data_IF_160658759846
#
_entry.id   IF_160658759846
#
_cell.length_a   1.000
_cell.length_b   1.000
_cell.length_c   1.000
_cell.angle_alpha   90.00
_cell.angle_beta   90.00
_cell.angle_gamma   90.00
#
_symmetry.space_group_name_H-M   'P 1'
#
loop_
_entity.id
_entity.type
_entity.pdbx_description
1 polymer ?
#
# COMPACT_ATOMS: atom_id res chain seq x y z
N UNK A 1 17.34 13.45 25.86
CA UNK A 1 16.98 14.58 24.67
C UNK A 1 18.42 14.25 23.82
N UNK A 2 19.11 12.82 23.96
CA UNK A 2 20.22 13.15 22.89
C UNK A 2 19.29 11.82 21.71
N UNK A 3 18.67 11.27 22.07
CA UNK A 3 17.36 10.24 21.12
C UNK A 3 17.22 10.64 19.86
N UNK A 4 15.93 12.34 20.60
CA UNK A 4 15.27 12.96 19.64
C UNK A 4 16.30 13.51 18.59
N UNK A 5 17.37 14.32 19.17
CA UNK A 5 18.47 14.93 18.59
C UNK A 5 19.04 14.09 17.39
N UNK A 6 19.19 12.60 17.77
CA UNK A 6 20.03 11.54 17.07
C UNK A 6 18.97 11.48 15.90
N UNK A 7 17.59 11.25 16.19
CA UNK A 7 16.26 10.60 15.02
C UNK A 7 16.08 12.02 14.00
N UNK A 8 16.49 13.05 14.73
CA UNK A 8 16.32 14.39 13.81
C UNK A 8 17.66 14.08 12.84
N UNK A 9 18.74 14.71 13.36
CA UNK A 9 19.49 14.06 12.72
C UNK A 9 19.48 13.17 11.61
N UNK A 10 19.39 11.94 11.67
CA UNK A 10 18.68 10.19 10.68
C UNK A 10 17.99 11.17 9.39
N UNK A 11 16.97 11.61 10.48
CA UNK A 11 15.53 12.18 9.42
C UNK A 11 15.78 13.33 8.51
N UNK A 12 17.01 13.88 8.98
CA UNK A 12 17.47 15.24 7.67
C UNK A 12 18.75 14.43 7.44
N UNK A 13 19.38 13.60 7.70
CA UNK A 13 20.17 12.77 6.02
C UNK A 13 19.37 12.26 5.81
N UNK A 14 18.20 11.37 5.70
CA UNK A 14 17.08 10.70 4.67
C UNK A 14 17.33 11.45 4.12
N UNK A 15 16.32 13.11 4.17
CA UNK A 15 16.37 14.15 3.49
C UNK A 15 16.68 13.98 2.49
N UNK A 16 17.93 14.46 3.22
CA UNK A 16 19.52 14.89 1.93
C UNK A 16 19.66 13.74 0.96
N UNK A 17 19.97 12.34 1.58
CA UNK A 17 20.04 11.48 0.72
C UNK A 17 18.68 11.05 -0.44
N UNK A 18 17.55 11.73 -0.11
CA UNK A 18 16.46 11.38 -1.17
C UNK A 18 16.73 12.49 -1.85
N UNK A 19 16.82 13.50 -1.67
CA UNK A 19 17.61 14.77 -2.62
C UNK A 19 18.33 15.00 -3.05
N UNK A 20 19.39 14.08 -2.97
CA UNK A 20 20.78 14.21 -3.51
C UNK A 20 20.61 13.42 -5.07
N UNK A 21 19.96 12.33 -4.87
CA UNK A 21 19.47 11.02 -5.91
C UNK A 21 17.99 11.33 -6.29
N UNK A 22 17.24 12.04 -7.07
CA UNK A 22 16.45 11.92 -7.62
C UNK A 22 15.95 10.49 -8.10
N UNK A 23 16.72 9.54 -8.14
CA UNK A 23 16.09 8.07 -8.57
C UNK A 23 15.36 7.95 -7.31
N UNK A 24 15.83 8.09 -5.95
CA UNK A 24 15.22 7.13 -5.17
C UNK A 24 13.91 7.85 -4.29
N UNK A 25 13.26 9.05 -5.62
CA UNK A 25 12.10 9.70 -4.74
C UNK A 25 11.12 9.31 -6.58
N UNK A 26 11.76 8.68 -7.54
CA UNK A 26 10.99 8.07 -8.84
C UNK A 26 9.78 7.01 -8.36
N UNK A 27 10.24 5.59 -7.19
CA UNK A 27 9.34 4.89 -7.02
C UNK A 27 8.33 5.02 -6.40
N UNK A 28 8.12 6.08 -5.20
CA UNK A 28 6.86 6.93 -4.18
C UNK A 28 5.79 7.59 -5.48
N UNK A 29 6.74 8.27 -6.41
CA UNK A 29 5.56 9.00 -7.31
C UNK A 29 4.96 8.10 -8.11
N UNK A 30 6.25 7.33 -8.50
CA UNK A 30 5.35 5.64 -9.87
C UNK A 30 3.99 5.39 -8.62
N UNK A 31 4.04 5.16 -7.21
CA UNK A 31 3.40 4.72 -6.80
C UNK A 31 2.11 5.54 -6.85
N UNK A 32 2.25 6.93 -6.42
CA UNK A 32 1.21 7.50 -6.23
C UNK A 32 0.30 7.30 -7.31
N UNK A 33 1.38 7.63 -8.55
CA UNK A 33 -0.04 7.80 -9.83
C UNK A 33 -0.36 5.95 -10.47
N UNK A 34 0.32 5.39 -9.91
CA UNK A 34 -0.09 3.78 -10.22
C UNK A 34 -0.91 3.75 -9.07
N UNK A 35 -0.91 3.61 -8.12
CA UNK A 35 -2.06 3.65 -6.75
C UNK A 35 -3.74 3.99 -7.43
N UNK A 36 -3.25 5.27 -7.54
CA UNK A 36 -4.11 6.23 -8.11
C UNK A 36 -5.09 5.77 -9.60
N UNK A 37 -4.56 5.04 -10.42
CA UNK A 37 -5.03 4.77 -11.48
C UNK A 37 -5.64 3.56 -11.16
N UNK A 38 -4.89 2.40 -10.45
CA UNK A 38 -5.77 1.01 -9.98
C UNK A 38 -6.90 1.38 -9.61
N UNK A 39 -6.86 2.50 -8.57
CA UNK A 39 -8.17 3.08 -7.65
C UNK A 39 -9.28 3.23 -8.73
N UNK A 40 -8.90 4.54 -9.68
CA UNK A 40 -9.78 4.71 -10.63
C UNK A 40 -10.37 3.42 -11.62
N UNK A 41 -9.45 2.69 -12.10
CA UNK A 41 -10.01 1.41 -12.75
C UNK A 41 -10.69 0.43 -12.02
N UNK A 42 -10.26 0.01 -10.77
CA UNK A 42 -11.12 -0.76 -9.72
C UNK A 42 -12.31 -0.01 -9.37
N UNK A 43 -12.71 1.29 -9.06
CA UNK A 43 -14.04 1.64 -8.70
C UNK A 43 -14.92 1.66 -9.91
N UNK A 44 -14.62 1.67 -11.47
CA UNK A 44 -15.52 1.35 -12.24
C UNK A 44 -16.63 0.17 -12.01
N UNK A 45 -15.78 -1.26 -12.19
CA UNK A 45 -16.88 -2.05 -11.83
C UNK A 45 -17.50 -2.20 -10.77
N UNK A 46 -16.65 -1.82 -9.69
CA UNK A 46 -17.37 -1.09 -8.41
C UNK A 46 -18.41 -0.53 -8.33
N UNK A 47 -18.65 0.81 -9.21
CA UNK A 47 -19.66 1.52 -9.45
C UNK A 47 -21.22 0.83 -10.36
N UNK A 48 -20.37 0.07 -11.45
CA UNK A 48 -21.62 -0.06 -11.87
C UNK A 48 -22.01 -1.57 -11.64
N UNK A 49 -21.65 -2.28 -10.87
CA UNK A 49 -21.61 -3.94 -10.06
C UNK A 49 -22.83 -2.85 -9.32
N UNK A 50 -22.91 -1.90 -8.06
CA UNK A 50 -23.80 -1.51 -7.23
C UNK A 50 -24.85 -0.77 -8.49
N UNK A 51 -24.67 0.04 -9.69
CA UNK A 51 -25.89 0.72 -10.29
C UNK A 51 -26.82 -0.91 -10.65
N UNK A 52 -26.58 -1.64 -11.24
CA UNK A 52 -26.93 -3.04 -11.75
C UNK A 52 -27.73 -3.95 -10.95
N UNK A 53 -26.45 -4.18 -10.03
CA UNK A 53 -27.20 -5.21 -9.10
C UNK A 53 -28.19 -4.94 -7.90
N UNK A 54 -28.07 -3.38 -7.11
CA UNK A 54 -27.98 -2.76 -6.23
C UNK A 54 -26.99 -2.98 -4.75
N UNK A 55 -27.67 -2.26 -3.76
CA UNK A 55 -26.86 -2.66 -2.60
C UNK A 55 -27.34 -3.31 -1.61
N UNK A 56 -28.35 -4.17 -1.67
CA UNK A 56 -29.61 -4.67 -0.80
C UNK A 56 -29.67 -6.63 -0.72
N UNK A 57 -29.42 -6.41 -2.21
CA UNK A 57 -29.73 -7.50 -2.24
C UNK A 57 -27.92 -8.55 -1.71
N UNK A 58 -28.43 -9.76 -1.33
CA UNK A 58 -27.35 -10.70 -0.71
C UNK A 58 -26.56 -10.68 -2.03
N UNK A 59 -26.83 -11.23 -2.77
CA UNK A 59 -26.13 -11.61 -4.23
C UNK A 59 -24.97 -10.39 -4.86
N UNK A 60 -25.30 -9.22 -4.77
CA UNK A 60 -24.58 -7.54 -4.96
C UNK A 60 -24.02 -7.75 -4.05
N UNK A 61 -23.94 -8.00 -2.61
CA UNK A 61 -23.41 -8.24 -1.60
C UNK A 61 -22.03 -8.79 -1.78
N UNK A 62 -22.35 -9.76 -2.19
CA UNK A 62 -21.06 -11.11 -2.57
C UNK A 62 -20.09 -10.19 -3.08
N UNK A 63 -21.19 -9.90 -4.51
CA UNK A 63 -20.06 -9.56 -6.13
C UNK A 63 -19.08 -7.92 -5.70
N UNK A 64 -20.34 -7.49 -5.12
CA UNK A 64 -19.59 -5.90 -4.64
C UNK A 64 -18.25 -6.50 -3.37
N UNK A 65 -18.03 -7.11 -2.38
CA UNK A 65 -17.44 -7.69 -1.70
C UNK A 65 -16.25 -8.26 -2.64
N UNK A 66 -16.33 -9.40 -3.13
CA UNK A 66 -15.48 -9.86 -4.16
C UNK A 66 -14.66 -8.79 -5.41
N UNK A 67 -15.11 -7.62 -5.66
CA UNK A 67 -15.10 -6.76 -6.28
C UNK A 67 -14.04 -5.96 -5.70
N UNK A 68 -14.46 -5.66 -4.08
CA UNK A 68 -13.59 -4.97 -3.07
C UNK A 68 -12.36 -5.81 -2.53
N UNK A 69 -12.46 -6.25 -2.33
CA UNK A 69 -11.24 -7.40 -2.50
C UNK A 69 -10.28 -7.71 -3.16
N UNK A 70 -10.79 -7.69 -4.40
CA UNK A 70 -10.18 -7.32 -5.73
C UNK A 70 -9.11 -6.14 -5.84
N UNK A 71 -9.81 -5.38 -5.43
CA UNK A 71 -9.24 -3.79 -5.59
C UNK A 71 -8.41 -3.34 -4.52
N UNK A 72 -8.59 -4.11 -3.51
CA UNK A 72 -7.65 -4.16 -1.78
C UNK A 72 -6.38 -4.70 -2.15
N UNK A 73 -6.90 -6.40 -3.15
CA UNK A 73 -5.52 -7.03 -2.92
C UNK A 73 -4.55 -5.88 -4.30
N UNK A 74 -5.06 -5.56 -5.02
CA UNK A 74 -4.29 -4.97 -6.17
C UNK A 74 -3.58 -3.87 -5.84
N UNK A 75 -4.23 -2.61 -5.12
CA UNK A 75 -3.58 -1.78 -4.02
C UNK A 75 -2.58 -2.15 -2.99
N UNK A 76 -2.42 -3.27 -1.93
CA UNK A 76 -1.42 -3.89 -1.66
C UNK A 76 -0.29 -4.66 -2.86
N UNK A 77 -0.54 -5.05 -3.75
CA UNK A 77 0.18 -5.54 -4.76
C UNK A 77 0.69 -4.12 -5.27
N UNK A 78 0.16 -3.18 -5.91
CA UNK A 78 1.14 -1.87 -6.10
C UNK A 78 2.19 -0.82 -5.23
N UNK A 79 1.84 -1.19 -4.57
CA UNK A 79 2.41 -0.86 -2.63
C UNK A 79 3.31 -1.37 -2.24
N UNK A 80 3.19 -2.99 -2.03
CA UNK A 80 4.67 -3.84 -1.58
C UNK A 80 5.35 -3.44 -3.62
N UNK A 81 5.05 -3.24 -4.45
CA UNK A 81 6.12 -3.41 -6.00
C UNK A 81 7.05 -2.67 -5.41
N UNK A 82 6.16 -1.06 -5.05
CA UNK A 82 6.97 0.07 -5.20
C UNK A 82 7.57 0.43 -3.66
N UNK A 83 7.28 -0.40 -2.52
CA UNK A 83 8.17 -0.25 -1.48
C UNK A 83 9.20 -1.01 -1.77
N UNK A 84 9.00 -2.11 -2.30
CA UNK A 84 10.07 -3.42 -2.24
C UNK A 84 11.33 -2.25 -3.38
N UNK A 85 10.48 -1.57 -4.42
CA UNK A 85 11.81 -0.90 -5.30
C UNK A 85 12.60 0.11 -4.12
N UNK A 86 12.32 0.98 -3.30
CA UNK A 86 12.63 1.63 -2.57
C UNK A 86 13.29 1.14 -1.75
N UNK A 87 13.17 0.08 -0.93
CA UNK A 87 13.98 -0.42 0.03
C UNK A 87 15.68 -1.03 -0.81
N UNK A 88 15.01 -1.74 -2.32
CA UNK A 88 15.83 -2.05 -2.55
C UNK A 88 17.46 -0.52 -3.25
N UNK A 89 16.58 0.37 -4.00
CA UNK A 89 17.46 1.31 -3.98
C UNK A 89 18.37 1.98 -2.93
N UNK A 90 17.06 2.18 -1.88
CA UNK A 90 18.01 2.85 -0.50
C UNK A 90 19.18 1.62 -0.26
N UNK A 91 18.95 0.31 -0.38
CA UNK A 91 20.36 -0.84 0.23
C UNK A 91 21.21 -0.79 -1.26
N UNK A 92 20.89 -0.94 -2.46
CA UNK A 92 21.59 -0.23 -3.62
C UNK A 92 22.83 0.77 -3.47
N UNK A 93 21.99 2.00 -2.94
CA UNK A 93 23.05 2.81 -2.63
C UNK A 93 23.66 3.20 -1.75
N UNK A 94 23.50 2.56 -0.23
CA UNK A 94 24.20 2.44 0.90
C UNK A 94 25.63 1.29 0.82
N UNK A 95 25.52 0.64 -0.24
CA UNK A 95 26.06 -0.52 -0.30
C UNK A 95 26.98 -0.80 -1.30
N UNK A 96 26.32 -0.09 -2.35
CA UNK A 96 27.30 -0.51 -3.72
C UNK A 96 27.22 0.78 -4.47
N UNK A 97 26.58 2.16 -3.67
CA UNK A 97 27.07 3.25 -4.08
C UNK A 97 26.18 4.07 -5.47
N UNK A 98 25.60 3.11 -5.89
CA UNK A 98 24.93 2.84 -7.59
C UNK A 98 23.23 2.45 -7.30
N UNK A 99 22.30 3.46 -7.46
CA UNK A 99 20.99 3.60 -6.85
C UNK A 99 20.31 3.18 -8.41
N UNK A 100 20.64 2.15 -9.23
CA UNK A 100 19.85 2.43 -10.56
C UNK A 100 18.92 1.73 -9.88
N UNK A 101 17.47 2.35 -10.82
CA UNK A 101 16.20 1.22 -11.08
C UNK A 101 16.41 0.57 -11.91
N UNK A 102 16.88 -0.01 -12.79
CA UNK A 102 17.25 -1.04 -13.52
C UNK A 102 17.18 -2.44 -12.59
N UNK A 103 17.86 -2.43 -11.50
CA UNK A 103 18.31 -3.36 -10.83
C UNK A 103 17.59 -3.52 -9.39
N UNK A 104 16.66 -3.09 -9.37
CA UNK A 104 15.92 -2.47 -8.15
C UNK A 104 14.58 -2.93 -8.87
N UNK A 105 14.11 -3.16 -10.61
CA UNK A 105 13.17 -3.59 -10.84
C UNK A 105 13.14 -5.07 -11.59
N UNK A 106 14.61 -5.25 -12.01
CA UNK A 106 14.66 -7.02 -11.84
C UNK A 106 15.01 -8.21 -10.61
N UNK A 107 14.74 -7.35 -9.33
CA UNK A 107 14.87 -7.87 -8.25
C UNK A 107 13.12 -8.08 -7.99
N UNK A 108 12.47 -6.73 -8.20
CA UNK A 108 10.90 -6.91 -8.19
C UNK A 108 10.08 -8.44 -9.42
N UNK A 109 11.00 -8.55 -10.23
CA UNK A 109 10.28 -9.14 -11.11
C UNK A 109 10.28 -10.60 -11.49
N UNK A 110 11.76 -10.94 -10.24
CA UNK A 110 11.88 -11.69 -9.92
C UNK A 110 11.02 -12.76 -8.62
N UNK A 111 11.01 -11.39 -7.82
CA UNK A 111 10.39 -11.93 -6.26
C UNK A 111 8.93 -11.57 -6.09
N UNK A 112 8.24 -11.12 -7.55
CA UNK A 112 7.24 -11.07 -7.83
C UNK A 112 5.94 -11.88 -7.11
N UNK A 113 5.98 -13.29 -7.27
CA UNK A 113 4.87 -14.12 -6.23
C UNK A 113 5.43 -13.57 -4.97
N UNK A 114 5.98 -13.72 -4.42
CA UNK A 114 6.50 -13.46 -2.87
C UNK A 114 5.52 -11.99 -2.38
N UNK A 115 6.13 -11.03 -3.35
CA UNK A 115 5.25 -9.82 -3.60
C UNK A 115 3.23 -9.78 -3.61
N UNK A 116 3.17 -10.57 -4.22
CA UNK A 116 1.66 -11.06 -4.35
C UNK A 116 1.45 -11.41 -3.03
N UNK A 117 2.01 -12.73 -2.82
CA UNK A 117 1.83 -13.76 -1.71
C UNK A 117 1.56 -12.84 -0.06
N UNK A 118 2.36 -12.08 -0.14
CA UNK A 118 2.23 -10.39 0.67
C UNK A 118 0.96 -10.17 0.48
N UNK A 119 0.92 -9.49 -0.85
CA UNK A 119 -0.67 -8.35 -1.09
C UNK A 119 -1.70 -9.61 -0.60
N UNK A 120 -1.46 -10.72 -0.94
CA UNK A 120 -3.02 -11.90 -0.44
C UNK A 120 -2.89 -12.12 1.06
N UNK A 121 -1.75 -12.27 1.53
CA UNK A 121 -2.26 -12.33 3.04
C UNK A 121 -2.72 -10.94 3.69
N UNK A 122 -1.99 -9.73 3.06
CA UNK A 122 -2.66 -8.70 3.87
C UNK A 122 -3.86 -8.32 3.34
N UNK A 123 -4.52 -8.85 2.08
CA UNK A 123 -5.82 -8.73 1.82
C UNK A 123 -6.47 -9.17 2.99
N UNK A 124 -6.12 -10.66 3.14
CA UNK A 124 -7.22 -11.69 4.10
C UNK A 124 -7.30 -10.98 5.25
N UNK A 125 -6.21 -10.54 6.24
CA UNK A 125 -5.70 -10.05 7.46
C UNK A 125 -7.14 -8.84 7.17
N UNK A 126 -7.09 -7.51 5.96
CA UNK A 126 -7.89 -6.07 6.20
C UNK A 126 -9.23 -6.88 6.11
N UNK A 127 -9.64 -8.07 5.35
CA UNK A 127 -10.58 -8.45 5.39
C UNK A 127 -11.42 -8.69 6.61
N UNK A 128 -10.39 -9.90 7.47
CA UNK A 128 -10.77 -10.48 8.69
C UNK A 128 -10.98 -9.03 9.55
N UNK A 129 -10.16 -7.99 9.70
CA UNK A 129 -10.02 -7.02 10.49
C UNK A 129 -11.26 -6.08 10.23
N UNK A 130 -11.83 -6.20 8.75
CA UNK A 130 -13.24 -5.44 8.77
C UNK A 130 -14.23 -6.11 9.44
N UNK A 131 -14.32 -7.02 9.47
CA UNK A 131 -15.51 -8.22 9.25
C UNK A 131 -15.52 -8.09 11.20
N UNK A 132 -14.41 -7.71 12.07
CA UNK A 132 -14.01 -7.99 13.23
C UNK A 132 -14.89 -6.61 13.81
N UNK A 133 -14.10 -5.32 13.11
CA UNK A 133 -14.73 -4.06 13.93
C UNK A 133 -15.99 -3.61 12.82
N UNK A 134 -16.56 -4.46 11.96
CA UNK A 134 -17.84 -4.39 10.60
C UNK A 134 -18.84 -4.59 12.22
N UNK A 135 -19.05 -5.01 12.93
CA UNK A 135 -19.84 -5.37 14.41
C UNK A 135 -20.52 -4.34 15.04
N UNK A 136 -19.74 -3.11 14.45
CA UNK A 136 -20.22 -1.77 15.41
C UNK A 136 -20.83 -0.66 14.61
N UNK A 137 -20.69 -0.25 13.82
CA UNK A 137 -21.18 0.57 12.93
C UNK A 137 -22.02 0.32 11.30
N UNK A 138 -23.60 0.32 11.47
CA UNK A 138 -24.15 0.53 10.52
C UNK A 138 -24.28 1.99 9.49
N UNK A 139 -22.96 2.65 9.04
CA UNK A 139 -23.40 3.66 8.53
C UNK A 139 -22.30 3.40 7.65
N UNK A 140 -22.91 3.36 6.09
CA UNK A 140 -22.49 4.34 5.09
C UNK A 140 -20.77 3.53 4.78
N UNK A 141 -21.08 2.15 4.01
CA UNK A 141 -19.82 1.41 3.35
C UNK A 141 -19.00 2.37 2.54
N UNK A 142 -19.62 3.25 1.82
CA UNK A 142 -18.95 3.64 -0.17
C UNK A 142 -18.08 5.30 1.06
N UNK A 143 -18.94 5.73 2.08
CA UNK A 143 -18.04 6.86 3.10
C UNK A 143 -16.97 6.46 3.46
N UNK A 144 -17.24 5.08 4.26
CA UNK A 144 -16.44 5.08 5.56
C UNK A 144 -14.68 4.17 4.10
N UNK A 145 -15.24 3.07 3.57
CA UNK A 145 -14.54 2.63 2.55
C UNK A 145 -13.21 3.84 1.88
N UNK A 146 -13.50 4.82 2.02
CA UNK A 146 -12.42 6.20 1.10
C UNK A 146 -11.36 6.51 2.62
N UNK A 147 -11.84 6.50 3.95
CA UNK A 147 -11.50 7.15 4.80
C UNK A 147 -10.40 6.37 5.51
N UNK A 148 -11.34 4.52 5.56
CA UNK A 148 -10.46 3.85 6.63
C UNK A 148 -9.44 3.24 5.52
N UNK A 149 -9.68 2.88 4.20
CA UNK A 149 -7.92 2.74 3.23
C UNK A 149 -6.95 3.83 3.65
N UNK A 150 -6.90 4.94 3.68
CA UNK A 150 -5.72 5.90 3.73
C UNK A 150 -5.71 5.56 5.34
N UNK A 151 -6.14 5.49 6.69
CA UNK A 151 -5.67 5.48 7.93
C UNK A 151 -5.56 4.22 8.04
N UNK A 152 -5.83 3.16 7.31
CA UNK A 152 -5.49 1.42 7.64
C UNK A 152 -3.92 1.12 7.36
N UNK A 153 -3.78 1.74 5.54
CA UNK A 153 -2.43 1.44 4.88
C UNK A 153 -1.38 2.48 5.73
N UNK A 154 -1.96 3.65 6.49
CA UNK A 154 -1.37 4.83 7.12
C UNK A 154 -0.85 4.44 8.93
N UNK A 155 -2.25 3.56 9.75
CA UNK A 155 -2.22 2.91 10.43
C UNK A 155 -1.11 1.58 10.53
N UNK A 156 -1.43 0.90 9.86
CA UNK A 156 -0.87 -0.87 9.44
C UNK A 156 0.89 0.04 9.00
N UNK A 157 1.20 0.81 8.16
CA UNK A 157 2.51 1.05 7.83
C UNK A 157 2.95 1.63 9.47
N UNK A 158 2.47 2.34 10.30
CA UNK A 158 3.03 2.38 11.82
C UNK A 158 3.59 1.29 12.58
N UNK A 159 2.65 0.21 12.43
CA UNK A 159 2.47 -0.65 13.73
C UNK A 159 2.82 -1.77 12.85
N UNK A 160 3.76 -2.02 12.03
CA UNK A 160 4.58 -2.53 10.91
C UNK A 160 6.08 -2.01 11.58
N UNK A 161 6.09 -0.73 11.76
CA UNK A 161 7.39 -0.18 10.97
C UNK A 161 8.01 -0.02 13.26
N UNK A 162 7.01 0.03 14.28
CA UNK A 162 7.23 0.75 15.40
C UNK A 162 8.01 -0.95 16.20
N UNK A 163 7.72 -1.81 15.70
CA UNK A 163 8.36 -3.34 16.52
C UNK A 163 9.74 -3.48 15.45
N UNK A 164 9.79 -2.86 14.58
CA UNK A 164 11.38 -3.02 13.61
C UNK A 164 12.13 -2.00 14.85
N UNK A 165 11.58 -0.92 14.87
CA UNK A 165 12.69 0.08 15.78
C UNK A 165 13.21 0.08 16.63
N UNK A 166 12.25 -1.25 17.81
CA UNK A 166 12.74 -1.90 19.24
C UNK A 166 13.99 -2.61 19.42
#
# INVERSE_FOLDING_TARGET
MQSLSRGWNFLTQAWKMAFADKDLIKPSIYALFSGFIVSLIGLIPIGLAALIFGTENTIAQVILGILGALLVFAQYSVSYIFSAMTVYLIYGYLSEGDGKMEKAWAIVRRDWLDILSLAAASTLVNIVKNWVKGKGERRNPIRAGLANLIDTVWTEATYLVLPIMV
#
